data_IF_273078762324
#
_entry.id   IF_273078762324
#
_cell.length_a   1.000
_cell.length_b   1.000
_cell.length_c   1.000
_cell.angle_alpha   90.00
_cell.angle_beta   90.00
_cell.angle_gamma   90.00
#
_symmetry.space_group_name_H-M   'P 1'
#
loop_
_entity.id
_entity.type
_entity.pdbx_description
1 polymer ?
#
# COMPACT_ATOMS: atom_id res chain seq x y z
N UNK A 1 9.21 19.18 -0.41
CA UNK A 1 8.34 19.72 0.39
C UNK A 1 7.66 17.94 1.51
N UNK A 2 8.34 17.82 2.38
CA UNK A 2 8.00 17.09 3.52
C UNK A 2 6.55 17.34 3.90
N UNK A 3 5.36 16.79 3.96
CA UNK A 3 4.34 17.25 4.29
C UNK A 3 4.06 17.09 5.90
N UNK A 4 4.14 17.69 6.39
CA UNK A 4 3.76 17.85 7.82
C UNK A 4 2.70 16.53 8.41
N UNK A 5 2.75 15.81 9.32
CA UNK A 5 2.06 15.01 10.00
C UNK A 5 1.10 14.38 9.55
N UNK A 6 0.45 14.17 8.67
CA UNK A 6 -0.83 13.52 7.96
C UNK A 6 0.04 11.92 7.18
N UNK A 7 -0.46 11.11 7.55
CA UNK A 7 0.30 9.17 7.67
C UNK A 7 -0.28 9.33 5.88
N UNK A 8 0.31 8.78 5.29
CA UNK A 8 0.36 8.25 3.55
C UNK A 8 -0.77 7.17 3.40
N UNK A 9 -1.92 7.52 3.35
CA UNK A 9 -2.35 6.20 3.63
C UNK A 9 -2.40 5.16 2.14
N UNK A 10 -1.80 3.63 2.66
CA UNK A 10 -1.81 3.01 1.52
C UNK A 10 -2.92 1.58 1.62
N UNK A 11 -3.47 1.77 -0.13
CA UNK A 11 -4.55 0.47 0.60
C UNK A 11 -3.87 -0.79 -0.16
N UNK A 12 -4.01 -2.14 0.12
CA UNK A 12 -3.74 -3.44 -0.55
C UNK A 12 -3.96 -3.28 -1.70
N UNK A 13 -5.29 -2.92 -2.79
CA UNK A 13 -5.62 -2.30 -3.98
C UNK A 13 -4.82 -1.79 -4.93
N UNK A 14 -3.79 -0.79 -4.12
CA UNK A 14 -2.53 -0.78 -5.08
C UNK A 14 -2.01 -1.49 -5.88
N UNK A 15 -1.28 -2.46 -5.12
CA UNK A 15 -0.48 -3.08 -5.22
C UNK A 15 -1.17 -4.70 -6.25
N UNK A 16 -2.27 -4.71 -6.10
CA UNK A 16 -3.65 -5.79 -6.36
C UNK A 16 -2.51 -6.20 -8.76
N UNK A 17 -2.54 -7.38 -8.76
CA UNK A 17 -1.99 -7.52 -10.08
C UNK A 17 -3.88 -7.60 -10.57
N UNK A 18 -4.71 -8.47 -10.12
CA UNK A 18 -6.16 -8.35 -10.45
C UNK A 18 -6.22 -7.13 -10.91
N UNK A 19 -6.46 -5.90 -10.38
CA UNK A 19 -7.40 -4.57 -10.40
C UNK A 19 -5.82 -4.08 -12.01
N UNK A 20 -6.93 -3.20 -12.36
CA UNK A 20 -6.73 -2.12 -13.66
C UNK A 20 -6.16 -1.27 -12.27
N UNK A 21 -5.22 -0.37 -13.32
CA UNK A 21 -5.16 1.36 -12.85
C UNK A 21 -6.47 2.20 -12.31
N UNK A 22 -7.82 1.76 -13.30
CA UNK A 22 -9.10 2.78 -13.26
C UNK A 22 -9.27 2.11 -11.78
N UNK A 23 -9.43 0.61 -11.54
CA UNK A 23 -9.91 -0.13 -10.22
C UNK A 23 -8.59 0.07 -9.04
N UNK A 24 -7.96 0.77 -9.00
CA UNK A 24 -7.12 1.10 -7.69
C UNK A 24 -5.58 0.62 -7.90
N UNK A 25 -5.15 -0.03 -8.68
CA UNK A 25 -3.75 -0.07 -8.84
C UNK A 25 -2.70 1.22 -9.44
N UNK A 26 -2.07 0.83 -8.42
CA UNK A 26 -1.12 2.14 -8.48
C UNK A 26 0.43 1.84 -8.95
N UNK A 27 1.06 0.66 -9.24
CA UNK A 27 1.79 -0.32 -10.02
C UNK A 27 1.99 -0.65 -11.11
N UNK A 28 3.52 -0.71 -11.69
CA UNK A 28 3.11 -1.62 -12.78
C UNK A 28 3.18 -3.08 -12.26
N UNK A 29 2.56 -3.87 -13.41
CA UNK A 29 1.92 -5.33 -13.20
C UNK A 29 3.51 -6.18 -13.03
N UNK A 30 4.31 -6.01 -13.19
CA UNK A 30 5.68 -6.73 -12.81
C UNK A 30 5.90 -6.47 -11.58
N UNK A 31 5.83 -5.22 -10.84
CA UNK A 31 6.00 -5.01 -8.92
C UNK A 31 4.68 -5.29 -8.14
N UNK A 32 3.44 -5.43 -8.97
CA UNK A 32 1.99 -6.21 -8.54
C UNK A 32 2.08 -7.65 -7.97
N UNK A 33 1.53 -7.76 -6.86
CA UNK A 33 1.42 -9.31 -6.32
C UNK A 33 -0.20 -9.46 -6.13
N UNK A 34 -0.57 -10.75 -6.34
CA UNK A 34 -1.86 -11.65 -6.77
C UNK A 34 -2.13 -11.37 -4.83
N UNK A 35 -4.06 -10.98 -4.81
CA UNK A 35 -4.26 -10.70 -3.38
C UNK A 35 -3.44 -10.52 -2.63
N UNK A 36 -2.74 -8.98 -2.68
CA UNK A 36 -2.40 -8.42 -1.39
C UNK A 36 -3.14 -8.36 0.03
N UNK A 37 -2.48 -9.00 0.95
CA UNK A 37 -2.99 -8.27 2.40
C UNK A 37 -2.17 -6.89 3.11
N UNK A 38 -3.13 -6.61 4.24
CA UNK A 38 -2.50 -5.13 4.23
C UNK A 38 -1.33 -6.09 5.33
N UNK A 39 -1.59 -7.13 6.05
CA UNK A 39 -0.22 -7.54 6.91
C UNK A 39 1.36 -7.32 5.89
N UNK A 40 1.30 -7.81 4.51
CA UNK A 40 2.27 -7.88 3.81
C UNK A 40 2.76 -6.48 3.25
N UNK A 41 1.89 -5.13 3.04
CA UNK A 41 2.25 -3.86 3.28
C UNK A 41 2.20 -3.32 4.58
N UNK A 42 2.61 -3.73 5.33
CA UNK A 42 2.71 -3.08 6.93
C UNK A 42 4.14 -3.95 6.69
N UNK A 43 3.96 -4.89 6.75
CA UNK A 43 5.73 -5.79 6.36
C UNK A 43 6.64 -5.05 6.00
N UNK A 44 6.24 -5.10 4.79
CA UNK A 44 7.23 -4.23 3.63
C UNK A 44 7.32 -2.91 3.70
N UNK A 45 6.50 -2.27 4.32
CA UNK A 45 6.79 -0.89 5.19
C UNK A 45 7.55 -0.77 6.41
N UNK A 46 7.61 -1.63 7.03
CA UNK A 46 8.82 -1.49 8.29
C UNK A 46 9.76 -1.90 7.52
N UNK A 47 9.75 -2.82 6.86
CA UNK A 47 11.14 -3.14 6.38
C UNK A 47 11.86 -2.12 5.20
N UNK A 48 11.50 -1.13 5.54
CA UNK A 48 11.90 0.23 4.61
C UNK A 48 12.28 1.38 5.67
N UNK A 49 12.13 1.03 7.23
CA UNK A 49 12.21 1.59 8.26
C UNK A 49 11.04 2.86 8.45
N UNK A 50 9.95 2.35 8.00
CA UNK A 50 8.82 3.02 7.91
C UNK A 50 8.21 3.31 9.15
N UNK A 51 7.20 3.62 9.68
CA UNK A 51 6.23 3.24 10.92
C UNK A 51 4.89 2.99 10.07
N UNK A 52 4.14 1.90 9.96
CA UNK A 52 3.18 1.25 9.26
C UNK A 52 2.30 1.22 11.03
N UNK A 53 1.06 1.86 10.23
CA UNK A 53 -0.20 1.77 11.24
C UNK A 53 -1.21 0.81 10.67
N UNK A 54 -1.40 -0.30 10.66
CA UNK A 54 -2.56 -1.12 10.23
C UNK A 54 -3.98 -0.44 10.78
N UNK A 55 -5.20 -0.23 10.13
CA UNK A 55 -6.28 -0.28 10.44
C UNK A 55 -7.51 -1.07 9.37
N UNK A 56 -7.98 -2.20 10.53
CA UNK A 56 -8.39 -3.40 9.74
C UNK A 56 -9.99 -2.69 9.81
N UNK A 57 -11.07 -2.94 9.05
CA UNK A 57 -12.09 -2.77 8.91
C UNK A 57 -12.78 -2.12 7.58
N UNK A 58 -11.45 -0.70 7.32
CA UNK A 58 -11.76 0.14 6.08
C UNK A 58 -11.55 -0.83 4.87
N UNK A 59 -12.30 0.15 4.10
CA UNK A 59 -12.74 -0.28 2.89
C UNK A 59 -11.81 0.97 1.89
N UNK A 60 -11.60 -0.16 0.40
CA UNK A 60 -10.74 0.74 -0.42
C UNK A 60 -12.08 1.44 -1.13
N UNK A 61 -12.29 2.78 -1.48
CA UNK A 61 -13.07 3.77 -2.13
C UNK A 61 -14.38 2.94 -2.48
N UNK A 62 -13.49 2.68 -3.99
CA UNK A 62 -13.94 2.28 -5.33
C UNK A 62 -14.57 0.54 -4.96
N UNK A 63 -14.36 -0.24 -3.46
CA UNK A 63 -14.94 -1.65 -3.58
C UNK A 63 -15.48 -1.58 -2.18
N UNK A 64 -16.22 -0.78 -1.49
CA UNK A 64 -16.85 0.01 -0.03
C UNK A 64 -17.27 -1.89 0.96
N UNK A 65 -17.24 -2.74 -0.18
CA UNK A 65 -17.95 -4.01 0.35
C UNK A 65 -16.76 -4.83 0.93
N UNK A 66 -15.84 -4.64 -0.05
CA UNK A 66 -14.04 -5.16 1.01
C UNK A 66 -13.36 -4.82 1.99
N UNK A 67 -13.87 -4.93 3.28
CA UNK A 67 -13.12 -4.47 4.31
C UNK A 67 -11.97 -5.35 4.42
N UNK A 68 -10.55 -4.82 3.21
CA UNK A 68 -9.49 -5.53 3.51
C UNK A 68 -8.53 -4.68 4.11
N UNK A 69 -8.85 -3.41 4.70
CA UNK A 69 -8.34 -2.47 5.65
C UNK A 69 -7.40 -1.61 4.92
N UNK A 70 -6.62 -1.07 5.78
CA UNK A 70 -5.61 0.17 4.94
C UNK A 70 -4.51 0.02 6.19
N UNK A 71 -3.24 0.49 5.48
CA UNK A 71 -2.11 0.59 6.42
C UNK A 71 -1.79 1.99 6.03
N UNK A 72 -1.87 2.52 7.45
CA UNK A 72 -1.06 4.55 7.27
C UNK A 72 0.12 4.33 7.67
N UNK A 73 1.56 5.28 7.27
CA UNK A 73 2.62 5.29 6.57
C UNK A 73 3.47 6.61 7.63
N UNK A 74 3.87 7.23 7.84
CA UNK A 74 5.21 8.28 8.31
C UNK A 74 5.80 8.29 7.99
N UNK A 75 6.23 9.11 6.71
CA UNK A 75 7.36 8.99 6.07
C UNK A 75 7.69 10.63 5.11
N UNK A 76 8.63 11.19 5.10
CA UNK A 76 9.26 12.73 4.69
C UNK A 76 9.03 12.17 2.86
N UNK A 77 8.81 11.25 2.49
CA UNK A 77 8.74 10.78 1.03
C UNK A 77 7.14 11.05 0.04
N UNK A 78 7.57 11.24 -1.03
CA UNK A 78 6.32 11.72 -1.77
C UNK A 78 5.47 9.65 -1.93
N UNK A 79 4.36 10.29 -1.56
CA UNK A 79 3.47 8.51 -1.96
C UNK A 79 3.88 7.92 -3.05
N UNK A 80 3.61 8.41 -3.96
CA UNK A 80 4.67 7.45 -5.23
C UNK A 80 5.77 6.89 -4.77
N UNK A 81 6.88 7.50 -4.23
CA UNK A 81 7.96 6.91 -4.15
C UNK A 81 7.88 5.60 -3.22
N UNK A 82 7.12 5.90 -2.41
CA UNK A 82 6.55 5.17 -1.00
C UNK A 82 5.86 3.59 -1.71
N UNK A 83 5.03 4.06 -2.26
CA UNK A 83 3.66 3.18 -3.29
C UNK A 83 5.03 2.03 -4.18
N UNK A 84 6.00 2.42 -5.28
CA UNK A 84 6.83 1.79 -5.35
C UNK A 84 7.86 1.42 -4.74
N UNK A 85 8.50 1.14 -3.66
CA UNK A 85 9.50 1.11 -2.43
C UNK A 85 8.73 -0.25 -1.84
N UNK A 86 7.50 0.05 -1.71
CA UNK A 86 6.64 -0.81 -1.13
C UNK A 86 6.66 -1.86 -1.78
N UNK A 87 5.67 -1.73 -2.78
CA UNK A 87 5.54 -2.73 -4.18
C UNK A 87 6.62 -3.79 -4.33
N UNK A 88 7.56 -3.19 -4.86
CA UNK A 88 9.07 -3.96 -4.95
C UNK A 88 9.52 -4.59 -3.70
N UNK A 89 9.30 -4.18 -2.15
CA UNK A 89 9.95 -5.30 -1.53
C UNK A 89 8.59 -6.30 -1.10
N UNK A 90 7.44 -6.07 -0.99
CA UNK A 90 6.33 -7.15 -1.31
C UNK A 90 6.66 -7.99 -1.94
N UNK A 91 7.26 -7.72 -3.12
CA UNK A 91 7.46 -9.00 -4.22
C UNK A 91 8.85 -9.56 -4.16
N UNK A 92 9.77 -8.90 -3.22
CA UNK A 92 11.42 -9.52 -3.44
C UNK A 92 11.03 -10.73 -1.97
N UNK A 93 9.41 -10.49 -1.54
CA UNK A 93 9.32 -11.17 -0.13
C UNK A 93 8.42 -12.58 0.09
N UNK A 94 7.95 -12.75 -2.08
CA UNK A 94 7.32 -13.81 -2.18
C UNK A 94 7.75 -14.81 -3.02
#
# INVERSE_FOLDING_TARGET
MPKGDRPIILYPAYFDVGRSRQQGRRVAKRWAVELPTTQEVASAAKALGLEPQVEDGKAFPSTPWRKEGRVLVRADYYKTSIVQKVAKRIKESR
#
